data_IF_082021996710
#
_entry.id   IF_082021996710
#
_cell.length_a   1.000
_cell.length_b   1.000
_cell.length_c   1.000
_cell.angle_alpha   90.00
_cell.angle_beta   90.00
_cell.angle_gamma   90.00
#
_symmetry.space_group_name_H-M   'P 1'
#
loop_
_entity.id
_entity.type
_entity.pdbx_description
1 polymer ?
#
# COMPACT_ATOMS: atom_id res chain seq x y z
N UNK A 1 44.33 44.11 42.14
CA UNK A 1 42.52 43.50 42.26
C UNK A 1 42.65 42.43 42.49
N UNK A 2 41.40 41.27 43.58
CA UNK A 2 41.78 40.82 44.24
C UNK A 2 40.83 40.20 43.32
N UNK A 3 40.92 38.58 43.93
CA UNK A 3 39.68 37.42 43.63
C UNK A 3 38.80 37.40 44.47
N UNK A 4 37.54 36.40 44.79
CA UNK A 4 37.47 36.78 45.93
C UNK A 4 36.50 35.48 46.17
N UNK A 5 36.48 33.91 46.38
CA UNK A 5 35.98 33.04 46.70
C UNK A 5 35.05 32.93 47.93
N UNK A 6 33.46 32.05 47.66
CA UNK A 6 32.87 31.78 49.02
C UNK A 6 33.10 30.42 48.95
N UNK A 7 33.75 29.48 50.08
CA UNK A 7 33.04 28.99 50.96
C UNK A 7 32.08 29.00 51.70
N UNK A 8 31.46 28.47 52.30
CA UNK A 8 31.96 26.90 53.50
C UNK A 8 30.87 26.11 53.84
N UNK A 9 31.85 25.01 54.55
CA UNK A 9 30.94 23.85 54.94
C UNK A 9 30.28 23.23 56.35
N UNK A 10 29.89 22.15 56.30
CA UNK A 10 29.72 21.19 57.73
C UNK A 10 28.14 20.87 58.45
N UNK A 11 28.15 19.50 58.56
CA UNK A 11 27.73 18.84 60.10
C UNK A 11 28.42 17.75 59.80
N UNK A 12 28.97 17.11 60.54
CA UNK A 12 29.24 15.58 61.50
C UNK A 12 28.87 15.14 62.16
N UNK A 13 28.58 14.01 62.18
CA UNK A 13 28.37 12.88 63.26
C UNK A 13 29.07 11.51 63.01
N UNK A 14 29.41 11.18 63.56
CA UNK A 14 30.67 9.82 64.05
C UNK A 14 29.99 8.74 64.74
N UNK A 15 29.68 7.75 64.51
CA UNK A 15 29.78 6.40 65.67
C UNK A 15 28.31 5.84 66.27
N UNK A 16 28.15 4.48 66.08
CA UNK A 16 28.77 3.35 66.59
C UNK A 16 27.59 2.62 65.95
N UNK A 17 27.70 1.01 66.05
CA UNK A 17 27.14 -0.07 66.88
C UNK A 17 26.58 -1.17 65.59
N UNK A 18 27.48 -2.14 65.47
CA UNK A 18 27.50 -3.89 65.16
C UNK A 18 26.41 -3.85 64.86
N UNK A 19 25.61 -4.91 63.88
CA UNK A 19 25.19 -6.16 63.33
C UNK A 19 23.94 -6.45 63.81
N UNK A 20 23.21 -6.75 62.31
CA UNK A 20 22.68 -8.14 62.26
C UNK A 20 22.27 -8.73 60.73
N UNK A 21 22.76 -9.28 60.43
CA UNK A 21 22.09 -10.29 59.15
C UNK A 21 20.67 -10.39 59.06
N UNK A 22 20.29 -10.10 58.07
CA UNK A 22 19.27 -10.99 57.04
C UNK A 22 19.23 -10.56 55.69
N UNK A 23 18.77 -11.98 54.77
CA UNK A 23 19.13 -12.14 53.87
C UNK A 23 17.91 -10.71 52.76
N UNK A 24 18.64 -10.35 51.59
CA UNK A 24 17.84 -10.05 50.89
C UNK A 24 18.11 -10.47 49.04
N UNK A 25 17.96 -11.02 48.38
CA UNK A 25 18.30 -11.53 47.69
C UNK A 25 18.51 -10.29 46.29
N UNK A 26 19.77 -10.31 45.14
CA UNK A 26 19.49 -9.42 44.25
C UNK A 26 18.55 -9.67 42.95
N UNK A 27 17.82 -9.11 42.86
CA UNK A 27 16.63 -8.74 42.02
C UNK A 27 16.95 -9.40 40.50
N UNK A 28 16.91 -10.21 39.58
CA UNK A 28 17.41 -10.62 38.47
C UNK A 28 16.96 -9.40 37.24
N UNK A 29 18.34 -9.44 36.58
CA UNK A 29 18.08 -9.04 35.14
C UNK A 29 16.68 -9.26 34.11
N UNK A 30 16.10 -8.53 34.18
CA UNK A 30 14.85 -8.56 33.27
C UNK A 30 15.42 -8.13 31.86
N UNK A 31 15.92 -9.07 31.10
CA UNK A 31 15.65 -9.25 30.03
C UNK A 31 14.60 -8.50 29.16
N UNK A 32 15.41 -7.35 28.13
CA UNK A 32 14.49 -6.46 27.44
C UNK A 32 13.49 -6.83 26.24
N UNK A 33 12.13 -6.75 26.26
CA UNK A 33 11.64 -7.36 25.50
C UNK A 33 11.50 -6.63 24.31
N UNK A 34 12.22 -7.34 22.98
CA UNK A 34 11.74 -6.96 21.80
C UNK A 34 10.88 -6.83 21.59
N UNK A 35 11.07 -4.88 20.97
CA UNK A 35 9.41 -4.21 20.46
C UNK A 35 9.27 -5.09 19.19
N UNK A 36 7.70 -5.69 18.91
CA UNK A 36 7.79 -6.23 18.09
C UNK A 36 6.68 -4.75 17.07
N UNK A 37 7.28 -4.31 16.05
CA UNK A 37 7.10 -3.24 15.74
C UNK A 37 6.15 -3.77 14.66
N UNK A 38 4.97 -2.43 14.37
CA UNK A 38 3.72 -2.79 14.09
C UNK A 38 3.35 -3.68 13.17
N UNK A 39 2.69 -4.56 12.96
CA UNK A 39 2.50 -5.43 11.78
C UNK A 39 1.61 -4.87 10.96
N UNK A 40 1.82 -4.16 10.55
CA UNK A 40 1.21 -3.33 8.96
C UNK A 40 0.84 -4.61 8.12
N UNK A 41 -0.18 -5.17 8.18
CA UNK A 41 -0.84 -6.26 7.34
C UNK A 41 -2.28 -6.92 7.45
N UNK A 42 -2.66 -6.57 9.08
CA UNK A 42 -3.99 -7.79 9.51
C UNK A 42 -5.04 -6.79 8.79
N UNK A 43 -5.07 -5.96 8.40
CA UNK A 43 -6.74 -4.92 8.23
C UNK A 43 -6.11 -3.93 7.08
N UNK A 44 -6.41 -3.55 6.45
CA UNK A 44 -6.30 -2.78 5.55
C UNK A 44 -7.86 -1.57 5.66
N UNK A 45 -7.37 -0.12 5.21
CA UNK A 45 -7.94 1.05 5.41
C UNK A 45 -8.45 1.55 3.65
N UNK A 46 -7.77 0.70 2.69
CA UNK A 46 -8.34 0.85 1.49
C UNK A 46 -9.58 -0.07 1.00
N UNK A 47 -10.24 0.56 0.35
CA UNK A 47 -11.83 0.47 0.59
C UNK A 47 -12.85 -0.59 -0.30
N UNK A 48 -11.22 -1.41 -0.93
CA UNK A 48 -11.68 -2.36 -2.17
C UNK A 48 -10.66 -3.80 -2.08
N UNK A 49 -10.21 -3.72 -0.98
CA UNK A 49 -9.36 -4.99 -0.04
C UNK A 49 -9.20 -5.31 1.63
N UNK A 50 -9.38 -6.58 1.32
CA UNK A 50 -9.50 -6.99 3.02
C UNK A 50 -8.02 -6.71 4.07
N UNK A 51 -6.78 -6.50 3.48
CA UNK A 51 -5.64 -7.08 4.12
C UNK A 51 -4.57 -6.08 2.98
N UNK A 52 -3.18 -5.49 2.97
CA UNK A 52 -2.24 -5.33 2.62
C UNK A 52 -1.08 -6.25 3.01
N UNK A 53 -0.25 -6.94 1.20
CA UNK A 53 0.96 -7.53 1.93
C UNK A 53 2.02 -6.50 0.93
N UNK A 54 3.46 -6.62 1.75
CA UNK A 54 4.29 -5.54 1.36
C UNK A 54 5.81 -6.44 1.35
N UNK A 55 5.74 -7.05 0.77
CA UNK A 55 7.20 -7.57 0.05
C UNK A 55 8.26 -6.62 -0.24
N UNK A 56 8.14 -6.02 -1.33
CA UNK A 56 8.75 -4.45 -1.45
C UNK A 56 8.16 -3.10 -0.74
N UNK A 57 8.58 -2.46 -0.22
CA UNK A 57 8.49 -0.97 -0.14
C UNK A 57 9.23 0.28 -0.76
N UNK A 58 8.78 1.66 -1.35
CA UNK A 58 9.44 2.83 -1.73
C UNK A 58 9.13 2.68 -3.10
N UNK A 59 9.56 3.40 -4.33
CA UNK A 59 8.82 3.27 -6.04
C UNK A 59 9.46 4.44 -6.27
N UNK A 60 9.55 4.59 -7.95
CA UNK A 60 10.02 5.81 -8.56
C UNK A 60 8.62 6.39 -9.25
N UNK A 61 8.86 7.68 -9.40
CA UNK A 61 7.57 8.07 -10.12
C UNK A 61 7.89 7.79 -11.46
N UNK A 62 6.62 7.49 -12.56
CA UNK A 62 6.40 7.34 -13.92
C UNK A 62 5.39 8.10 -14.62
N UNK A 63 4.53 8.57 -13.87
CA UNK A 63 3.37 9.29 -14.85
C UNK A 63 3.10 10.70 -13.85
N UNK A 64 1.86 11.09 -14.56
CA UNK A 64 1.30 12.17 -13.57
C UNK A 64 0.83 11.57 -12.43
N UNK A 65 -0.17 10.33 -12.27
CA UNK A 65 -0.73 9.90 -11.11
C UNK A 65 0.49 9.70 -9.70
N UNK A 66 1.47 9.88 -10.25
CA UNK A 66 2.57 10.19 -8.85
C UNK A 66 2.77 10.89 -8.16
N UNK A 67 2.51 11.82 -8.68
CA UNK A 67 3.11 13.41 -8.56
C UNK A 67 2.58 13.70 -7.13
N UNK A 68 1.67 13.23 -6.71
CA UNK A 68 0.87 13.47 -5.17
C UNK A 68 1.50 12.08 -4.39
N UNK A 69 1.98 11.11 -4.71
CA UNK A 69 1.80 9.69 -3.75
C UNK A 69 1.69 9.56 -2.33
N UNK A 70 0.48 9.23 -1.55
CA UNK A 70 0.55 9.08 -0.47
C UNK A 70 1.21 7.79 0.28
N UNK A 71 1.96 7.33 -0.28
CA UNK A 71 2.81 6.35 -0.37
C UNK A 71 4.02 7.30 0.33
N UNK A 72 4.89 7.56 -0.51
CA UNK A 72 5.94 8.59 -0.22
C UNK A 72 6.11 9.49 0.44
N UNK A 73 4.62 10.62 0.88
CA UNK A 73 3.95 11.66 1.63
C UNK A 73 3.90 10.78 3.22
N UNK A 74 3.62 9.90 3.65
CA UNK A 74 3.84 8.49 4.56
C UNK A 74 5.01 8.41 4.89
N UNK A 75 5.82 7.69 4.00
CA UNK A 75 7.31 7.14 4.02
C UNK A 75 8.18 7.63 4.33
N UNK A 76 8.16 9.25 3.86
CA UNK A 76 9.23 10.79 4.06
C UNK A 76 9.55 10.89 5.51
N UNK A 77 7.91 10.52 6.79
CA UNK A 77 7.78 11.13 7.93
C UNK A 77 8.60 10.50 8.57
N UNK A 78 9.14 9.02 7.80
CA UNK A 78 10.10 8.15 8.99
C UNK A 78 11.34 7.92 8.68
N UNK A 79 11.99 8.83 7.60
CA UNK A 79 13.06 8.70 7.24
C UNK A 79 14.22 9.21 8.17
N UNK A 80 15.40 8.39 8.54
CA UNK A 80 16.44 8.27 9.86
C UNK A 80 15.70 8.02 11.00
N UNK A 81 14.94 7.54 10.93
CA UNK A 81 14.46 6.75 12.38
C UNK A 81 14.86 5.41 12.44
N UNK A 82 15.74 5.20 13.21
CA UNK A 82 16.50 3.96 12.97
C UNK A 82 15.25 2.58 13.77
N UNK A 83 15.36 1.53 12.88
CA UNK A 83 14.60 0.51 13.42
C UNK A 83 13.50 0.15 12.49
N UNK A 84 12.60 1.90 11.98
CA UNK A 84 11.39 2.20 11.89
C UNK A 84 11.64 0.78 9.66
N UNK A 85 10.29 0.57 9.65
CA UNK A 85 9.81 -0.36 8.66
C UNK A 85 10.42 1.09 7.06
N UNK A 86 10.32 2.42 7.70
CA UNK A 86 10.19 3.38 6.15
C UNK A 86 12.04 4.39 6.80
N UNK A 87 13.05 3.87 7.43
CA UNK A 87 13.75 4.49 7.76
C UNK A 87 14.43 5.32 6.84
N UNK A 88 14.28 4.63 5.51
CA UNK A 88 15.11 4.98 4.09
C UNK A 88 13.98 5.64 3.41
N UNK A 89 13.02 5.99 4.26
CA UNK A 89 11.87 7.28 3.17
C UNK A 89 11.38 5.98 2.30
N UNK A 90 10.78 6.49 1.40
CA UNK A 90 10.23 6.18 0.30
C UNK A 90 11.31 5.84 -0.99
N UNK A 91 12.94 5.31 -0.40
CA UNK A 91 13.47 4.58 -1.04
C UNK A 91 13.27 3.03 -1.80
N UNK A 92 13.52 2.18 -2.70
CA UNK A 92 13.22 0.92 -3.03
C UNK A 92 14.08 0.24 -2.11
N UNK A 93 13.50 -0.75 -1.53
CA UNK A 93 13.64 -1.21 -0.74
C UNK A 93 12.71 -2.92 -0.46
N UNK A 94 13.83 -4.24 -0.77
CA UNK A 94 13.37 -5.20 -0.77
C UNK A 94 12.95 -5.80 0.43
N UNK A 95 11.57 -6.61 1.10
CA UNK A 95 11.62 -7.08 2.36
C UNK A 95 11.25 -8.66 2.14
N UNK A 96 12.42 -9.10 2.14
CA UNK A 96 12.61 -10.37 1.70
C UNK A 96 11.96 -11.25 2.88
N UNK A 97 11.89 -11.19 4.44
CA UNK A 97 11.25 -11.60 5.70
C UNK A 97 9.98 -11.75 5.56
N UNK A 98 9.59 -10.87 4.63
CA UNK A 98 7.83 -10.41 4.47
C UNK A 98 7.31 -11.85 3.40
N UNK A 99 8.32 -12.06 3.01
CA UNK A 99 7.58 -12.91 1.71
C UNK A 99 6.77 -13.77 1.88
N UNK A 100 6.99 -14.57 3.31
CA UNK A 100 5.94 -15.88 3.62
C UNK A 100 4.95 -15.12 4.71
N UNK A 101 4.58 -13.81 4.50
CA UNK A 101 3.74 -12.98 5.41
C UNK A 101 2.18 -14.01 5.53
N UNK A 102 1.25 -13.72 4.05
CA UNK A 102 0.14 -14.34 3.55
C UNK A 102 0.06 -15.73 4.25
N UNK A 103 1.15 -16.84 4.25
CA UNK A 103 1.36 -18.27 4.56
C UNK A 103 0.81 -18.34 5.93
N UNK A 104 1.12 -17.68 6.98
CA UNK A 104 0.78 -17.26 8.52
C UNK A 104 -0.42 -17.03 8.42
N UNK A 105 -1.61 -16.21 7.66
CA UNK A 105 -2.94 -16.26 7.47
C UNK A 105 -3.82 -17.06 7.36
N UNK A 106 -4.13 -17.75 8.64
CA UNK A 106 -5.03 -18.80 8.15
C UNK A 106 -6.84 -18.27 7.76
N UNK A 107 -7.20 -17.44 7.50
CA UNK A 107 -8.27 -17.29 6.81
C UNK A 107 -8.49 -16.69 5.25
N UNK A 108 -9.54 -17.27 4.63
CA UNK A 108 -9.29 -16.34 3.01
C UNK A 108 -9.28 -14.71 3.57
N UNK A 109 -8.79 -14.20 2.28
CA UNK A 109 -9.01 -12.95 2.55
C UNK A 109 -8.28 -12.19 0.91
N UNK A 110 -8.86 -11.25 0.58
CA UNK A 110 -8.64 -10.42 -0.51
C UNK A 110 -7.72 -9.64 -0.04
N UNK A 111 -6.22 -9.61 -1.24
CA UNK A 111 -4.84 -9.39 -0.33
C UNK A 111 -4.25 -8.03 -1.44
N UNK A 112 -4.46 -6.97 -1.18
CA UNK A 112 -4.08 -5.90 -2.32
C UNK A 112 -2.13 -6.00 -2.10
N UNK A 113 -1.18 -6.67 -2.75
CA UNK A 113 -0.01 -6.36 -2.84
C UNK A 113 0.41 -5.22 -3.32
N UNK A 114 1.52 -4.85 -2.57
CA UNK A 114 2.15 -3.73 -2.75
C UNK A 114 1.31 -2.10 -2.61
N UNK A 115 1.25 -2.02 -1.40
CA UNK A 115 -0.01 -0.75 -1.50
C UNK A 115 1.09 0.13 -0.78
N UNK A 116 2.29 -0.07 -0.48
CA UNK A 116 3.84 0.98 -0.45
C UNK A 116 4.48 1.01 -1.74
N UNK A 117 4.65 0.61 -2.97
CA UNK A 117 5.35 0.09 -3.57
C UNK A 117 5.02 -0.05 -5.21
N UNK A 118 5.54 -0.84 -6.11
CA UNK A 118 4.88 -0.75 -7.25
C UNK A 118 5.71 -2.05 -7.49
N UNK A 119 5.36 -3.70 -7.49
CA UNK A 119 6.11 -4.62 -7.36
C UNK A 119 7.06 -5.04 -8.80
N UNK A 120 6.62 -4.21 -9.85
CA UNK A 120 6.89 -4.79 -11.10
C UNK A 120 8.14 -3.37 -11.26
N UNK A 121 8.63 -2.36 -10.56
CA UNK A 121 9.89 -1.70 -10.45
C UNK A 121 10.64 -2.02 -11.15
N UNK A 122 11.57 -1.50 -12.40
CA UNK A 122 12.56 -2.02 -13.22
C UNK A 122 13.85 -2.50 -12.10
N UNK A 123 14.07 -1.63 -10.69
CA UNK A 123 15.38 -2.21 -9.82
C UNK A 123 14.78 -3.47 -9.01
N UNK A 124 13.58 -3.68 -8.89
CA UNK A 124 13.21 -5.46 -8.04
C UNK A 124 13.39 -6.56 -8.97
N UNK A 125 14.56 -7.06 -8.78
CA UNK A 125 14.85 -8.43 -9.29
C UNK A 125 13.88 -9.83 -9.83
N UNK A 126 14.28 -10.23 -11.07
CA UNK A 126 12.70 -11.03 -11.63
C UNK A 126 12.50 -12.06 -10.58
N UNK A 127 14.15 -12.63 -9.93
CA UNK A 127 14.16 -13.62 -8.75
C UNK A 127 13.16 -13.02 -7.80
N UNK A 128 12.86 -11.89 -7.91
CA UNK A 128 12.95 -11.40 -6.41
C UNK A 128 11.01 -11.17 -6.59
N UNK A 129 10.41 -11.16 -7.95
CA UNK A 129 9.12 -11.22 -8.52
C UNK A 129 8.48 -12.53 -8.42
N UNK A 130 9.26 -13.29 -8.76
CA UNK A 130 9.34 -14.94 -8.85
C UNK A 130 8.71 -15.65 -8.03
N UNK A 131 9.40 -14.99 -6.32
CA UNK A 131 9.17 -15.55 -4.78
C UNK A 131 7.96 -14.96 -4.69
N UNK A 132 7.72 -13.54 -4.95
CA UNK A 132 6.38 -12.91 -4.57
C UNK A 132 5.26 -14.06 -4.83
N UNK A 133 5.33 -14.45 -6.41
CA UNK A 133 4.38 -15.19 -7.12
C UNK A 133 4.39 -16.76 -6.77
N UNK A 134 5.63 -17.69 -6.24
CA UNK A 134 5.72 -18.22 -5.44
C UNK A 134 4.51 -18.65 -3.93
N UNK A 135 4.86 -17.33 -3.39
CA UNK A 135 3.47 -17.27 -1.79
C UNK A 135 2.27 -17.21 -2.18
N UNK A 136 2.38 -16.24 -3.55
CA UNK A 136 0.94 -16.10 -3.88
C UNK A 136 0.09 -17.15 -4.34
N UNK A 137 1.12 -18.39 -5.32
CA UNK A 137 0.63 -19.79 -5.38
C UNK A 137 0.00 -20.69 -4.33
N UNK A 138 1.34 -20.43 -3.33
CA UNK A 138 0.91 -21.46 -2.40
C UNK A 138 0.12 -21.21 -1.15
N UNK A 139 -0.25 -19.74 -1.12
CA UNK A 139 -1.44 -19.03 -0.43
C UNK A 139 -2.55 -18.97 -1.23
N UNK A 140 -2.66 -20.43 -1.56
CA UNK A 140 -4.31 -20.07 -3.02
C UNK A 140 -5.65 -20.26 -2.29
N UNK A 141 -6.05 -20.31 -0.92
CA UNK A 141 -7.01 -20.25 -0.06
C UNK A 141 -7.07 -18.47 0.09
N UNK A 142 -6.38 -17.22 -0.81
CA UNK A 142 -6.52 -16.18 -0.42
C UNK A 142 -6.32 -15.32 -1.58
N UNK A 143 -6.88 -14.54 -2.29
CA UNK A 143 -7.25 -13.69 -3.40
C UNK A 143 -6.26 -12.78 -3.22
N UNK A 144 -5.27 -12.96 -4.38
CA UNK A 144 -4.51 -11.64 -4.31
C UNK A 144 -4.51 -10.52 -5.08
N UNK A 145 -4.53 -8.97 -5.43
CA UNK A 145 -4.54 -7.62 -6.17
C UNK A 145 -3.68 -7.36 -6.17
N UNK A 146 -2.85 -7.67 -7.52
CA UNK A 146 -1.46 -7.31 -7.96
C UNK A 146 -2.37 -5.86 -9.01
N UNK A 147 -1.58 -4.66 -8.34
CA UNK A 147 -1.42 -3.48 -8.97
C UNK A 147 -0.81 -3.15 -9.79
N UNK A 148 -0.55 -2.24 -10.70
CA UNK A 148 0.96 -1.32 -11.05
C UNK A 148 0.58 -0.37 -12.39
N UNK A 149 1.82 0.63 -12.45
CA UNK A 149 1.99 1.22 -13.37
C UNK A 149 3.01 0.96 -14.44
N UNK A 150 3.62 -0.11 -14.31
CA UNK A 150 4.56 -0.78 -15.30
C UNK A 150 4.18 -2.33 -16.04
N UNK A 151 3.01 -1.55 -16.58
CA UNK A 151 2.50 -2.89 -17.16
C UNK A 151 3.06 -3.61 -18.61
N UNK A 152 3.87 -3.17 -19.12
CA UNK A 152 4.69 -3.56 -20.12
C UNK A 152 5.72 -5.07 -19.36
N UNK A 153 6.63 -3.81 -18.40
CA UNK A 153 7.15 -5.31 -17.50
C UNK A 153 6.76 -6.15 -17.21
N UNK A 154 5.21 -6.29 -16.74
CA UNK A 154 4.39 -7.12 -15.55
C UNK A 154 3.90 -7.93 -16.79
N UNK A 155 3.58 -7.60 -18.22
CA UNK A 155 3.17 -8.60 -19.30
C UNK A 155 4.89 -9.66 -19.06
N UNK A 156 5.99 -8.95 -19.78
CA UNK A 156 7.23 -9.36 -20.23
C UNK A 156 7.55 -10.44 -19.06
N UNK A 157 7.44 -9.92 -17.88
CA UNK A 157 7.83 -10.81 -17.04
C UNK A 157 7.02 -12.26 -16.48
N UNK A 158 5.69 -11.67 -16.87
CA UNK A 158 4.55 -12.78 -16.63
C UNK A 158 4.39 -14.21 -17.67
N UNK A 159 4.51 -13.50 -18.86
CA UNK A 159 5.04 -14.51 -20.21
C UNK A 159 5.93 -15.36 -19.81
N UNK A 160 7.29 -14.72 -19.33
CA UNK A 160 8.00 -16.06 -19.17
C UNK A 160 7.71 -17.08 -17.62
N UNK A 161 7.35 -16.08 -16.99
CA UNK A 161 6.39 -16.76 -15.72
C UNK A 161 5.70 -17.90 -15.57
N UNK A 162 4.60 -17.51 -16.91
CA UNK A 162 3.51 -18.69 -17.33
C UNK A 162 4.48 -20.04 -18.69
N UNK A 163 5.37 -19.58 -18.87
CA UNK A 163 6.21 -20.87 -19.86
C UNK A 163 6.91 -21.62 -18.55
N UNK A 164 6.75 -21.59 -17.56
CA UNK A 164 7.44 -21.96 -16.29
C UNK A 164 6.26 -22.95 -15.81
N UNK A 165 5.47 -22.06 -15.57
CA UNK A 165 4.46 -21.93 -14.58
C UNK A 165 2.94 -21.69 -14.96
N UNK A 166 1.73 -22.31 -14.77
CA UNK A 166 0.44 -21.55 -15.26
C UNK A 166 -0.04 -20.22 -14.39
N UNK A 167 -0.49 -19.07 -14.63
CA UNK A 167 -0.85 -18.42 -13.57
C UNK A 167 -1.67 -18.58 -12.83
N UNK A 168 -1.49 -18.45 -11.24
CA UNK A 168 -2.69 -18.89 -10.46
C UNK A 168 -3.61 -18.34 -10.28
N UNK A 169 -4.78 -18.74 -10.30
CA UNK A 169 -6.53 -18.59 -10.79
C UNK A 169 -6.26 -17.80 -9.36
N UNK A 170 -6.08 -17.40 -8.49
CA UNK A 170 -6.19 -16.79 -7.23
C UNK A 170 -5.36 -15.17 -6.86
N UNK A 171 -4.48 -14.65 -8.53
CA UNK A 171 -3.94 -13.71 -8.55
C UNK A 171 -4.45 -13.22 -9.33
N UNK A 172 -5.35 -11.60 -9.03
CA UNK A 172 -6.00 -10.56 -9.97
C UNK A 172 -5.08 -9.91 -10.51
N UNK A 173 -4.74 -9.04 -11.75
CA UNK A 173 -3.72 -8.48 -12.32
C UNK A 173 -4.59 -7.29 -12.14
N UNK A 174 -4.14 -5.90 -12.43
CA UNK A 174 -4.42 -4.77 -12.47
C UNK A 174 -3.69 -3.35 -12.91
N UNK A 175 -3.99 -2.51 -13.63
CA UNK A 175 -3.02 -1.38 -14.03
C UNK A 175 -3.84 0.00 -13.75
N UNK A 176 -2.87 1.02 -13.18
CA UNK A 176 -3.71 2.49 -12.84
C UNK A 176 -3.50 3.01 -14.14
N UNK A 177 -4.52 3.93 -14.17
CA UNK A 177 -4.79 4.67 -15.94
C UNK A 177 -5.29 5.98 -15.15
N UNK A 178 -4.29 7.16 -14.76
CA UNK A 178 -4.87 8.37 -14.33
C UNK A 178 -5.63 9.33 -15.45
N UNK A 179 -4.94 8.97 -16.56
CA UNK A 179 -5.85 10.17 -17.79
C UNK A 179 -5.63 9.40 -19.04
N UNK A 180 -5.81 10.17 -20.01
CA UNK A 180 -6.22 9.76 -21.88
C UNK A 180 -4.65 9.08 -22.12
N UNK A 181 -3.52 9.83 -21.72
CA UNK A 181 -2.21 9.39 -22.17
C UNK A 181 -2.05 7.62 -21.77
N UNK A 182 -2.31 7.68 -20.64
CA UNK A 182 -1.91 6.12 -20.25
C UNK A 182 -3.21 5.06 -20.67
N UNK A 183 -3.93 5.19 -21.24
CA UNK A 183 -5.09 4.33 -21.45
C UNK A 183 -4.62 2.75 -22.41
N UNK A 184 -3.34 3.18 -23.40
CA UNK A 184 -2.32 1.93 -23.77
C UNK A 184 -2.60 0.86 -22.43
N UNK A 185 -2.09 1.26 -21.52
CA UNK A 185 -1.60 0.55 -20.79
C UNK A 185 -2.29 -0.99 -20.23
N UNK A 186 -3.83 -1.02 -20.36
CA UNK A 186 -4.87 -1.76 -20.70
C UNK A 186 -4.59 -3.08 -21.75
N UNK A 187 -4.00 -2.29 -22.83
CA UNK A 187 -3.19 -3.39 -23.56
C UNK A 187 -2.45 -4.35 -23.30
N UNK A 188 -1.68 -3.76 -22.83
CA UNK A 188 -0.09 -4.51 -21.90
C UNK A 188 -1.11 -5.46 -20.80
N UNK A 189 -1.95 -5.14 -20.37
CA UNK A 189 -2.85 -6.47 -19.07
C UNK A 189 -3.54 -7.08 -19.97
N UNK A 190 -4.01 -6.71 -21.00
CA UNK A 190 -5.32 -7.74 -21.30
C UNK A 190 -4.38 -8.80 -22.18
N UNK A 191 -3.08 -8.72 -22.46
CA UNK A 191 -1.98 -9.90 -22.99
C UNK A 191 -1.44 -10.91 -21.18
N UNK A 192 -1.68 -10.53 -20.21
CA UNK A 192 -1.34 -11.09 -19.03
C UNK A 192 -2.46 -12.11 -18.94
N UNK A 193 -2.16 -13.82 -18.26
CA UNK A 193 -3.47 -14.78 -18.36
C UNK A 193 -4.26 -14.37 -17.16
N UNK A 194 -4.22 -13.21 -16.57
CA UNK A 194 -5.39 -13.36 -15.56
C UNK A 194 -6.39 -13.59 -15.89
N UNK A 195 -7.46 -14.69 -14.78
CA UNK A 195 -8.81 -14.56 -14.72
C UNK A 195 -9.84 -13.04 -14.84
N UNK A 196 -8.93 -12.48 -13.55
CA UNK A 196 -9.30 -10.74 -13.27
C UNK A 196 -8.07 -10.32 -13.33
N UNK A 197 -8.81 -9.18 -14.36
CA UNK A 197 -8.16 -7.99 -15.19
C UNK A 197 -8.66 -6.97 -14.90
N UNK A 198 -8.08 -5.96 -14.07
CA UNK A 198 -8.97 -4.31 -13.33
C UNK A 198 -8.33 -3.64 -13.61
N UNK A 199 -8.68 -2.31 -14.01
CA UNK A 199 -8.34 -1.29 -13.89
C UNK A 199 -8.70 -0.38 -12.87
N UNK A 200 -7.41 0.56 -12.26
CA UNK A 200 -7.52 1.75 -11.01
C UNK A 200 -7.42 2.62 -11.77
N UNK A 201 -8.50 3.74 -11.90
CA UNK A 201 -8.70 5.06 -12.20
C UNK A 201 -8.34 5.52 -11.45
N UNK A 202 -7.17 5.74 -10.74
CA UNK A 202 -6.73 6.72 -9.85
C UNK A 202 -5.38 6.76 -9.69
N UNK A 203 -5.15 8.75 -8.96
CA UNK A 203 -5.96 9.33 -8.99
C UNK A 203 -6.69 9.27 -10.67
N UNK A 204 -8.12 10.03 -10.53
CA UNK A 204 -8.82 10.31 -11.78
C UNK A 204 -8.26 12.08 -12.21
N UNK A 205 -7.40 12.01 -13.18
CA UNK A 205 -6.74 12.99 -13.70
C UNK A 205 -7.38 13.82 -14.90
N UNK A 206 -8.58 12.85 -15.96
CA UNK A 206 -8.78 13.68 -16.62
C UNK A 206 -10.01 12.73 -17.21
N UNK A 207 -11.05 13.22 -18.39
CA UNK A 207 -11.53 12.05 -19.35
C UNK A 207 -10.98 10.76 -19.55
N UNK A 208 -11.46 9.80 -19.57
CA UNK A 208 -10.95 8.71 -20.46
C UNK A 208 -12.01 8.22 -21.37
N UNK A 209 -11.24 7.45 -22.41
CA UNK A 209 -12.08 6.20 -23.13
C UNK A 209 -11.24 4.83 -23.62
N UNK A 210 -11.87 4.44 -22.11
CA UNK A 210 -11.23 3.01 -22.28
C UNK A 210 -11.85 2.02 -23.37
N UNK A 211 -11.20 0.96 -23.19
CA UNK A 211 -11.19 -0.39 -24.67
C UNK A 211 -11.68 -1.07 -23.13
N UNK A 212 -12.88 -1.60 -22.69
CA UNK A 212 -13.15 -2.48 -21.78
C UNK A 212 -13.37 -3.76 -21.93
N UNK A 213 -12.71 -4.33 -23.62
CA UNK A 213 -12.54 -5.98 -23.75
C UNK A 213 -11.64 -6.58 -22.74
N UNK A 214 -12.07 -7.78 -22.24
CA UNK A 214 -11.13 -8.48 -21.74
C UNK A 214 -10.52 -7.75 -20.39
N UNK A 215 -11.52 -6.87 -19.60
CA UNK A 215 -11.31 -6.16 -18.41
C UNK A 215 -12.75 -6.54 -17.45
N UNK A 216 -12.38 -7.16 -16.45
CA UNK A 216 -13.41 -7.64 -15.49
C UNK A 216 -13.98 -6.41 -13.98
N UNK A 217 -13.20 -5.55 -13.90
CA UNK A 217 -13.29 -4.64 -13.10
C UNK A 217 -12.60 -3.46 -13.08
N UNK A 218 -13.32 -1.87 -12.93
CA UNK A 218 -12.85 -0.48 -13.04
C UNK A 218 -13.25 0.06 -11.83
N UNK A 219 -12.08 0.69 -11.30
CA UNK A 219 -12.05 1.59 -9.83
C UNK A 219 -11.59 2.55 -10.20
N UNK A 220 -12.41 3.59 -9.57
CA UNK A 220 -12.42 5.30 -9.80
C UNK A 220 -12.33 5.50 -8.56
N UNK A 221 -11.45 6.52 -8.80
CA UNK A 221 -11.33 7.40 -7.18
C UNK A 221 -9.92 8.88 -7.67
N UNK A 222 -10.58 9.63 -7.10
CA UNK A 222 -10.47 10.94 -6.98
C UNK A 222 -8.86 11.26 -5.78
N UNK A 223 -8.20 12.20 -6.22
CA UNK A 223 -6.74 12.33 -5.48
C UNK A 223 -6.92 12.31 -4.02
N UNK A 224 -5.82 12.13 -3.21
CA UNK A 224 -6.08 12.58 -2.14
C UNK A 224 -5.14 13.34 -1.36
N UNK A 225 -4.98 14.05 0.18
CA UNK A 225 -3.83 14.62 0.50
C UNK A 225 -4.25 16.33 0.54
N UNK A 226 -2.52 17.12 0.84
CA UNK A 226 -2.88 18.10 0.59
C UNK A 226 -2.82 19.25 -0.47
N UNK A 227 -1.94 18.26 -1.31
CA UNK A 227 -1.89 18.75 -2.61
C UNK A 227 -2.54 17.91 -4.31
N UNK A 228 -3.92 17.59 -3.46
CA UNK A 228 -5.17 16.87 -4.02
C UNK A 228 -5.56 18.15 -5.06
N UNK A 229 -5.67 17.21 -6.32
CA UNK A 229 -6.10 17.64 -7.65
C UNK A 229 -7.27 17.54 -7.77
N UNK A 230 -8.46 18.00 -8.45
CA UNK A 230 -9.88 17.94 -8.34
C UNK A 230 -10.20 16.88 -9.66
N UNK A 231 -10.84 15.79 -9.39
CA UNK A 231 -11.34 14.86 -10.20
C UNK A 231 -12.83 15.89 -11.01
N UNK A 232 -13.03 15.77 -12.27
CA UNK A 232 -14.82 16.56 -12.18
C UNK A 232 -15.28 15.83 -12.00
N UNK A 233 -16.52 15.50 -11.74
CA UNK A 233 -17.63 15.02 -11.72
C UNK A 233 -18.41 13.64 -12.95
N UNK A 234 -18.37 15.05 -14.15
CA UNK A 234 -18.56 14.42 -15.34
C UNK A 234 -17.62 13.26 -15.69
N UNK A 235 -16.40 12.87 -15.26
CA UNK A 235 -15.20 12.13 -15.41
C UNK A 235 -15.75 11.01 -14.97
N UNK A 236 -16.28 10.85 -13.64
CA UNK A 236 -16.52 9.64 -13.02
C UNK A 236 -17.94 9.27 -13.70
N UNK A 237 -18.80 9.93 -13.92
CA UNK A 237 -20.06 9.35 -14.50
C UNK A 237 -20.10 9.15 -15.97
N UNK A 238 -19.35 9.33 -16.81
CA UNK A 238 -18.82 8.82 -17.92
C UNK A 238 -18.06 7.67 -18.23
N UNK A 239 -17.22 7.14 -17.20
CA UNK A 239 -16.48 6.52 -16.97
C UNK A 239 -17.45 4.89 -16.47
N UNK A 240 -18.32 5.51 -15.15
CA UNK A 240 -19.52 4.62 -14.88
C UNK A 240 -20.36 3.72 -16.02
N UNK A 241 -20.71 4.98 -17.10
CA UNK A 241 -21.55 4.42 -18.05
C UNK A 241 -20.74 3.73 -18.78
N UNK A 242 -19.53 4.04 -19.52
CA UNK A 242 -18.59 3.13 -20.14
C UNK A 242 -18.78 1.49 -19.50
N UNK A 243 -18.82 1.25 -18.49
CA UNK A 243 -18.85 0.26 -17.12
C UNK A 243 -20.17 -0.64 -17.37
N UNK A 244 -20.82 0.08 -17.40
CA UNK A 244 -22.43 -0.17 -17.59
C UNK A 244 -22.77 -0.77 -18.68
N UNK A 245 -22.43 0.39 -19.81
CA UNK A 245 -22.22 -0.19 -21.44
C UNK A 245 -21.78 -1.40 -21.71
N UNK A 246 -20.69 -1.40 -21.23
CA UNK A 246 -19.48 -2.94 -21.35
C UNK A 246 -19.73 -4.57 -20.27
N UNK A 247 -20.93 -3.99 -19.60
CA UNK A 247 -21.32 -4.93 -18.15
C UNK A 247 -20.11 -5.33 -17.60
N UNK A 248 -18.93 -4.46 -17.02
CA UNK A 248 -18.28 -4.34 -16.40
C UNK A 248 -18.65 -3.97 -15.00
N UNK A 249 -18.04 -4.54 -13.88
CA UNK A 249 -18.36 -4.17 -12.82
C UNK A 249 -17.37 -2.65 -12.19
N UNK A 250 -18.26 -1.85 -11.56
CA UNK A 250 -17.66 -0.60 -11.48
C UNK A 250 -17.68 -0.68 -9.98
N UNK A 251 -16.42 0.49 -9.12
CA UNK A 251 -16.45 0.51 -8.35
C UNK A 251 -15.75 1.96 -7.91
N UNK A 252 -16.79 2.64 -7.09
CA UNK A 252 -16.43 4.31 -7.20
C UNK A 252 -16.13 4.55 -5.74
N UNK A 253 -14.80 3.91 -5.72
CA UNK A 253 -14.05 4.48 -3.97
C UNK A 253 -14.28 5.59 -3.45
N UNK A 254 -13.87 6.92 -4.08
CA UNK A 254 -13.99 8.05 -3.39
C UNK A 254 -13.93 9.27 -4.02
N UNK A 255 -14.32 10.32 -3.92
CA UNK A 255 -13.87 11.83 -4.43
C UNK A 255 -13.04 12.20 -4.09
N UNK A 256 -11.26 11.94 -3.33
CA UNK A 256 -10.54 12.65 -3.03
C UNK A 256 -10.69 13.52 -1.26
N UNK A 257 -9.74 14.65 -2.35
CA UNK A 257 -10.00 15.54 -1.36
C UNK A 257 -11.04 16.64 -1.30
N UNK A 258 -11.93 16.69 -2.29
CA UNK A 258 -12.93 17.55 -3.11
C UNK A 258 -14.37 17.06 -3.12
N UNK A 259 -15.59 17.32 -2.73
CA UNK A 259 -16.81 16.86 -2.78
C UNK A 259 -17.56 16.92 -4.28
N UNK A 260 -18.53 16.10 -4.50
CA UNK A 260 -18.98 16.44 -5.86
C UNK A 260 -19.25 17.53 -6.53
N UNK A 261 -19.50 18.37 -5.66
CA UNK A 261 -19.50 19.76 -6.22
C UNK A 261 -18.26 20.70 -6.49
N UNK A 262 -17.40 19.60 -6.37
CA UNK A 262 -15.93 20.51 -6.68
C UNK A 262 -15.23 21.22 -5.39
N UNK A 263 -16.28 21.50 -3.94
CA UNK A 263 -15.67 22.13 -2.98
C UNK A 263 -14.74 20.97 -2.15
N UNK A 264 -13.25 21.90 -1.62
CA UNK A 264 -12.56 20.73 -0.42
C UNK A 264 -13.08 21.14 0.36
N UNK A 265 -13.30 19.63 0.29
CA UNK A 265 -13.58 18.82 2.10
C UNK A 265 -12.68 18.35 2.39
N UNK A 266 -12.01 17.86 2.00
CA UNK A 266 -10.88 17.02 2.66
C UNK A 266 -11.63 14.91 2.73
N UNK A 267 -11.02 14.09 2.61
CA UNK A 267 -10.85 12.75 2.49
C UNK A 267 -12.28 11.94 2.94
N UNK A 268 -12.13 12.30 4.57
CA UNK A 268 -13.24 11.68 5.15
C UNK A 268 -14.43 12.73 4.94
N UNK A 269 -14.70 13.77 4.68
CA UNK A 269 -16.06 14.60 4.46
C UNK A 269 -16.92 14.00 3.21
N UNK A 270 -15.46 14.30 1.93
CA UNK A 270 -16.08 14.14 0.24
C UNK A 270 -16.60 12.76 0.59
N UNK A 271 -16.16 11.89 0.89
CA UNK A 271 -17.07 10.46 0.87
C UNK A 271 -16.84 9.67 -0.58
N UNK A 272 -17.93 8.85 -0.49
CA UNK A 272 -18.30 7.86 -1.81
C UNK A 272 -19.24 7.46 -2.48
N UNK A 273 -20.31 8.68 -2.27
CA UNK A 273 -21.61 8.88 -2.81
C UNK A 273 -21.23 9.70 -4.39
N UNK A 274 -22.01 9.07 -5.10
CA UNK A 274 -21.82 9.67 -6.15
C UNK A 274 -23.91 9.62 -6.83
N UNK A 275 -23.98 11.21 -7.17
CA UNK A 275 -25.35 10.64 -7.98
C UNK A 275 -26.55 10.38 -6.53
N UNK A 276 -25.87 10.18 -5.41
CA UNK A 276 -26.98 9.99 -4.55
C UNK A 276 -27.33 8.52 -4.11
N UNK A 277 -25.70 7.89 -4.83
CA UNK A 277 -25.81 5.99 -4.32
C UNK A 277 -24.43 5.81 -4.10
N UNK A 278 -24.51 4.49 -3.45
CA UNK A 278 -22.54 3.80 -3.71
C UNK A 278 -22.80 2.44 -5.12
N UNK A 279 -21.77 2.65 -5.37
CA UNK A 279 -21.11 1.83 -6.55
C UNK A 279 -19.85 1.13 -6.07
N UNK A 280 -19.87 -0.26 -5.93
CA UNK A 280 -19.17 -1.34 -4.60
C UNK A 280 -19.22 -2.49 -5.51
N UNK A 281 -19.31 -2.38 -6.87
CA UNK A 281 -19.74 -3.50 -7.35
C UNK A 281 -17.96 -4.25 -7.04
N UNK A 282 -17.91 -5.51 -7.36
CA UNK A 282 -16.97 -6.54 -7.56
C UNK A 282 -17.07 -7.51 -8.23
N UNK A 283 -15.63 -7.88 -9.19
CA UNK A 283 -16.08 -9.06 -9.94
C UNK A 283 -16.30 -10.29 -9.31
N UNK A 284 -17.21 -11.33 -9.79
CA UNK A 284 -17.02 -12.41 -9.63
C UNK A 284 -16.11 -13.07 -10.25
N UNK A 285 -15.69 -14.41 -9.15
CA UNK A 285 -14.86 -15.74 -9.91
C UNK A 285 -15.65 -16.25 -10.64
N UNK A 286 -15.29 -16.44 -12.38
CA UNK A 286 -16.14 -17.33 -13.34
C UNK A 286 -15.32 -18.53 -12.72
#
# INVERSE_FOLDING_TARGET
MPPCSATRPACTWRGTGTQRSTHILPRALQCGRRGRGPVMAQSSKIEWTQATWNPITGCTKVSPGCAHCYAETMAERWRGISGHPFEYGFDLQLRPNRLKLPLLWKRPKLIFVNSMSDLFHENVPDAFVVKVFETMREASWHTFQVLTKRTERARDLTRKLAELDPWPDNVWMGTSIENQRWVQRADSLREIPAKIRFISCEPLLGPLRLNLHGIHWVICGGESGARARRMDPSWVRDLRDQCVAAGVPFFFKQWGAFDENGRRVGKKRAGRILDGQIFDEMPRLV
#
